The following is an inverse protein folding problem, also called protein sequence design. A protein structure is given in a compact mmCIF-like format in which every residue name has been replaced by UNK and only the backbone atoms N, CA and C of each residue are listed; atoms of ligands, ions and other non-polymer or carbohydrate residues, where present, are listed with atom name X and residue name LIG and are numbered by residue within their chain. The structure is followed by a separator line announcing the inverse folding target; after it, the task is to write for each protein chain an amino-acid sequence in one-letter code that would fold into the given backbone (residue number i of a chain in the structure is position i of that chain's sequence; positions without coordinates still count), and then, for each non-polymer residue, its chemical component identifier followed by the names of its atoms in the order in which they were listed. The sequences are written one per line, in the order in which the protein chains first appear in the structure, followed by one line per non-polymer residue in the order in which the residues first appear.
data_IF_628417788012
#
_entry.id   IF_628417788012
#
_cell.length_a   1.000
_cell.length_b   1.000
_cell.length_c   1.000
_cell.angle_alpha   90.00
_cell.angle_beta   90.00
_cell.angle_gamma   90.00
#
_symmetry.space_group_name_H-M   'P 1'
#
loop_
_entity.id
_entity.type
_entity.pdbx_description
1 polymer ?
#
# COMPACT_ATOMS: atom_id res chain seq x y z
N UNK A 1 29.40 26.17 -0.06
CA UNK A 1 30.60 26.59 0.53
C UNK A 1 31.50 27.14 -0.93
N UNK A 2 32.15 28.51 -1.15
CA UNK A 2 32.66 28.41 -2.34
C UNK A 2 33.99 28.07 -2.35
N UNK A 3 34.87 27.30 -3.55
CA UNK A 3 35.40 26.48 -3.83
C UNK A 3 36.56 28.02 -4.30
N UNK A 4 38.15 27.67 -4.28
CA UNK A 4 39.04 28.70 -4.50
C UNK A 4 39.00 29.49 -5.86
N UNK A 5 38.81 30.04 -6.08
CA UNK A 5 39.01 30.90 -8.09
C UNK A 5 37.47 31.06 -8.33
N UNK A 6 36.32 30.60 -7.52
CA UNK A 6 35.06 30.87 -7.93
C UNK A 6 34.09 31.69 -7.44
N UNK A 7 34.57 32.17 -6.55
CA UNK A 7 34.19 33.66 -5.59
C UNK A 7 32.90 34.45 -6.22
N UNK A 8 34.24 35.15 -7.65
CA UNK A 8 33.37 36.32 -8.41
C UNK A 8 32.46 35.49 -9.64
N UNK A 9 32.10 34.20 -9.69
CA UNK A 9 31.36 33.48 -10.36
C UNK A 9 30.26 33.43 -9.50
N UNK A 10 30.47 33.12 -8.79
CA UNK A 10 29.19 32.25 -8.24
C UNK A 10 28.21 33.92 -7.61
N UNK A 11 29.22 34.86 -6.69
CA UNK A 11 28.66 36.48 -7.09
C UNK A 11 27.63 36.86 -7.48
N UNK A 12 28.44 36.46 -9.15
CA UNK A 12 27.66 37.09 -10.14
C UNK A 12 26.56 36.31 -10.57
N UNK A 13 26.53 34.62 -10.11
CA UNK A 13 25.27 34.27 -10.75
C UNK A 13 23.86 34.56 -9.55
N UNK A 14 24.52 34.83 -8.42
CA UNK A 14 23.37 35.50 -7.06
C UNK A 14 22.76 36.75 -7.92
N UNK A 15 23.54 37.81 -7.97
CA UNK A 15 23.55 39.35 -8.69
C UNK A 15 22.33 39.02 -9.82
N UNK A 16 22.58 38.10 -10.73
CA UNK A 16 22.10 37.74 -11.79
C UNK A 16 20.50 37.04 -11.50
N UNK A 17 20.33 36.92 -10.68
CA UNK A 17 19.24 36.26 -10.30
C UNK A 17 18.98 36.64 -9.02
N UNK A 18 19.05 38.06 -8.86
CA UNK A 18 18.45 39.16 -7.51
C UNK A 18 18.38 38.72 -6.72
N UNK A 19 18.85 37.46 -6.27
CA UNK A 19 18.78 36.83 -4.72
C UNK A 19 20.01 37.65 -3.64
N UNK A 20 18.99 38.14 -2.31
CA UNK A 20 20.14 37.97 -1.62
C UNK A 20 21.04 37.56 -0.99
N UNK A 21 21.99 37.74 -0.73
CA UNK A 21 23.47 36.68 0.18
C UNK A 21 24.20 37.94 0.76
N UNK A 22 24.71 36.73 1.91
CA UNK A 22 25.80 37.24 2.63
C UNK A 22 27.14 36.53 2.33
N UNK A 23 28.26 36.91 2.01
CA UNK A 23 29.17 36.03 1.76
C UNK A 23 29.85 36.39 2.97
N UNK A 24 30.49 35.43 3.60
CA UNK A 24 31.73 35.61 4.35
C UNK A 24 32.69 34.43 4.12
N UNK A 25 34.31 34.88 4.59
CA UNK A 25 35.32 34.52 4.29
C UNK A 25 35.67 33.37 4.81
N UNK A 26 35.78 31.98 4.48
CA UNK A 26 36.27 30.92 5.13
C UNK A 26 37.75 30.24 5.71
N UNK A 27 37.71 30.48 6.49
CA UNK A 27 39.31 30.31 6.76
C UNK A 27 39.92 29.18 7.64
N UNK A 28 39.04 28.13 7.66
CA UNK A 28 39.49 26.79 8.67
C UNK A 28 40.10 25.85 7.55
N UNK A 29 40.37 26.13 6.14
CA UNK A 29 40.89 25.13 5.11
C UNK A 29 41.44 26.12 3.11
N UNK A 30 42.13 24.87 2.89
CA UNK A 30 43.08 25.70 1.61
C UNK A 30 41.30 25.48 0.57
N UNK A 31 40.60 24.75 0.25
CA UNK A 31 39.73 24.12 -0.50
C UNK A 31 38.25 24.88 -0.88
N UNK A 32 37.98 25.49 0.18
CA UNK A 32 37.06 27.01 0.00
C UNK A 32 37.78 28.25 0.42
N UNK A 33 36.80 29.20 -0.11
CA UNK A 33 37.66 30.50 0.13
C UNK A 33 36.53 31.52 1.08
N UNK A 34 35.21 31.13 0.66
CA UNK A 34 34.53 31.91 1.36
C UNK A 34 33.20 30.68 1.43
N UNK A 35 32.09 31.46 2.20
CA UNK A 35 31.23 30.92 2.33
C UNK A 35 29.50 32.07 2.46
N UNK A 36 29.22 31.54 1.40
CA UNK A 36 27.44 32.65 0.80
C UNK A 36 26.61 31.31 1.37
N UNK A 37 25.45 32.64 2.09
CA UNK A 37 24.58 31.73 2.79
C UNK A 37 23.60 33.25 2.05
N UNK A 38 22.20 32.57 1.95
CA UNK A 38 21.56 33.41 0.78
C UNK A 38 19.61 32.53 1.04
N UNK A 39 18.89 33.28 1.11
CA UNK A 39 17.07 32.89 1.62
C UNK A 39 16.99 32.77 0.05
N UNK A 40 16.10 31.24 0.06
CA UNK A 40 15.05 31.30 -1.79
C UNK A 40 13.99 31.20 -1.29
N UNK A 41 13.11 31.62 -2.42
CA UNK A 41 11.93 30.81 -1.95
C UNK A 41 12.05 29.17 -2.87
N UNK A 42 11.07 28.60 -1.97
CA UNK A 42 11.20 27.10 -2.06
C UNK A 42 10.93 26.27 -3.92
N UNK A 43 10.21 27.03 -4.40
CA UNK A 43 10.30 26.98 -6.24
C UNK A 43 11.71 28.14 -6.49
N UNK A 44 12.02 28.70 -6.19
CA UNK A 44 13.82 29.33 -7.08
C UNK A 44 14.70 28.40 -6.48
N UNK A 45 14.17 27.39 -5.38
CA UNK A 45 16.16 26.39 -4.87
C UNK A 45 16.50 25.82 -6.33
N UNK A 46 15.50 25.27 -6.92
CA UNK A 46 16.20 24.20 -7.79
C UNK A 46 17.16 24.99 -9.20
N UNK A 47 16.03 26.47 -9.78
CA UNK A 47 16.92 26.90 -10.92
C UNK A 47 18.09 27.27 -10.62
N UNK A 48 18.24 28.34 -9.00
CA UNK A 48 19.15 28.80 -8.33
C UNK A 48 20.53 27.79 -8.34
N UNK A 49 20.15 26.91 -7.82
CA UNK A 49 21.24 25.75 -7.61
C UNK A 49 21.60 25.44 -9.05
N UNK A 50 21.09 24.80 -9.96
CA UNK A 50 21.45 24.80 -11.35
C UNK A 50 22.06 26.14 -12.00
N UNK A 51 22.01 27.06 -11.72
CA UNK A 51 22.60 28.28 -12.20
C UNK A 51 24.03 28.05 -11.32
N UNK A 52 24.04 27.88 -10.10
CA UNK A 52 25.57 27.72 -9.35
C UNK A 52 26.31 26.63 -9.19
N UNK A 53 25.37 25.62 -9.93
CA UNK A 53 26.41 24.46 -10.64
C UNK A 53 27.41 24.80 -11.92
N UNK A 54 26.56 25.85 -12.70
CA UNK A 54 27.71 26.34 -13.93
C UNK A 54 28.57 27.22 -13.63
N UNK A 55 28.24 27.93 -12.47
CA UNK A 55 29.24 28.56 -11.92
C UNK A 55 30.27 27.72 -11.69
N UNK A 56 30.18 26.70 -11.08
CA UNK A 56 31.25 25.68 -10.18
C UNK A 56 30.85 25.51 -8.51
N UNK A 57 29.94 25.87 -8.44
CA UNK A 57 29.23 24.69 -6.92
C UNK A 57 28.75 23.16 -7.41
N UNK A 58 29.43 22.20 -8.13
CA UNK A 58 29.21 20.70 -7.78
C UNK A 58 29.02 20.22 -6.70
N UNK A 59 28.13 18.93 -7.00
CA UNK A 59 28.50 17.71 -6.37
C UNK A 59 29.49 17.51 -4.86
N UNK A 60 30.21 18.65 -5.88
CA UNK A 60 31.76 18.08 -4.37
C UNK A 60 32.11 18.80 -3.58
N UNK A 61 31.13 20.24 -3.69
CA UNK A 61 31.21 21.76 -3.32
C UNK A 61 29.90 21.50 -1.67
N UNK A 62 30.65 21.55 -0.59
CA UNK A 62 29.61 21.62 0.19
C UNK A 62 28.32 22.85 0.62
N UNK A 63 27.22 22.02 0.56
CA UNK A 63 26.48 22.61 0.39
C UNK A 63 25.01 22.17 1.61
N UNK A 64 24.57 23.12 2.25
CA UNK A 64 23.87 23.04 3.23
C UNK A 64 22.13 23.86 2.78
N UNK A 65 20.62 22.54 2.91
CA UNK A 65 19.94 23.85 2.70
C UNK A 65 19.02 23.66 4.16
N UNK A 66 18.36 24.74 4.49
CA UNK A 66 17.99 24.76 5.71
C UNK A 66 16.43 25.39 5.33
N UNK A 67 15.17 24.75 5.82
CA UNK A 67 13.98 25.67 6.12
C UNK A 67 14.27 26.81 7.64
N UNK A 68 13.87 27.76 6.75
CA UNK A 68 13.71 29.35 7.27
C UNK A 68 12.30 29.47 8.06
N UNK A 69 12.47 29.56 9.49
CA UNK A 69 10.73 29.74 9.49
C UNK A 69 10.25 31.29 9.19
N UNK A 70 11.03 32.41 8.50
CA UNK A 70 10.64 33.18 8.20
C UNK A 70 11.38 33.76 7.21
N UNK A 71 11.15 34.16 6.09
CA UNK A 71 12.21 35.25 5.68
C UNK A 71 11.27 37.07 5.51
N UNK A 72 12.37 37.70 5.74
CA UNK A 72 11.44 39.31 5.68
C UNK A 72 12.84 39.91 4.42
N UNK A 73 12.77 40.09 3.03
CA UNK A 73 13.32 40.49 1.74
C UNK A 73 12.11 41.09 0.87
N UNK A 74 12.65 42.51 0.53
CA UNK A 74 11.75 43.00 -0.65
C UNK A 74 12.22 42.16 -2.29
N UNK A 75 13.57 41.61 -2.02
CA UNK A 75 13.88 40.66 -3.47
C UNK A 75 13.34 39.15 -3.27
N UNK A 76 13.39 38.71 -1.99
CA UNK A 76 12.63 37.34 -1.70
C UNK A 76 11.55 37.39 -2.36
N UNK A 77 10.58 38.57 -1.83
CA UNK A 77 9.08 38.37 -2.17
C UNK A 77 8.90 38.61 -3.69
N UNK A 78 9.82 39.57 -4.45
CA UNK A 78 9.65 39.58 -5.68
C UNK A 78 10.21 38.19 -6.11
N UNK A 79 11.14 37.34 -5.65
CA UNK A 79 11.54 36.35 -6.16
C UNK A 79 10.34 35.06 -5.95
N UNK A 80 9.36 35.05 -4.95
CA UNK A 80 8.06 34.21 -4.64
C UNK A 80 6.96 34.72 -5.72
N UNK A 81 6.93 35.98 -6.18
CA UNK A 81 5.91 36.31 -7.11
C UNK A 81 6.80 35.72 -8.38
N UNK A 82 7.86 36.03 -9.21
CA UNK A 82 8.27 35.53 -10.04
C UNK A 82 8.57 33.82 -10.47
N UNK A 83 8.88 33.22 -9.26
CA UNK A 83 8.93 32.13 -9.71
C UNK A 83 7.32 31.55 -9.29
N UNK A 84 6.61 32.35 -8.51
CA UNK A 84 5.27 31.53 -8.43
C UNK A 84 4.05 31.96 -9.87
N UNK A 85 4.50 33.14 -10.87
CA UNK A 85 4.13 32.98 -12.18
C UNK A 85 4.24 32.05 -12.88
N UNK A 86 5.64 31.76 -12.58
CA UNK A 86 6.29 30.18 -13.74
C UNK A 86 6.26 28.86 -13.22
N UNK A 87 5.37 28.94 -12.19
CA UNK A 87 5.05 27.54 -11.80
C UNK A 87 3.43 27.59 -11.91
N UNK A 88 3.30 27.18 -13.25
CA UNK A 88 2.05 25.96 -14.07
C UNK A 88 1.84 25.26 -13.19
N UNK A 89 2.47 24.22 -12.42
CA UNK A 89 1.84 23.71 -11.53
C UNK A 89 2.64 23.73 -9.91
N UNK A 90 2.05 24.64 -9.05
CA UNK A 90 2.32 24.63 -7.55
C UNK A 90 3.36 24.81 -7.20
N UNK A 91 3.18 26.34 -6.34
CA UNK A 91 4.09 27.04 -5.07
C UNK A 91 4.72 26.08 -3.85
N UNK A 92 4.09 25.27 -3.99
CA UNK A 92 4.41 23.96 -2.71
C UNK A 92 5.84 22.56 -3.10
N UNK A 93 6.15 23.25 -4.45
CA UNK A 93 7.68 21.99 -5.00
C UNK A 93 8.75 22.25 -4.33
N UNK A 94 9.55 21.44 -3.57
CA UNK A 94 10.33 21.46 -3.01
C UNK A 94 11.76 20.83 -4.10
N UNK A 95 13.01 21.44 -3.93
CA UNK A 95 14.27 20.87 -4.70
C UNK A 95 14.02 19.22 -4.47
N UNK A 96 14.58 18.61 -5.52
CA UNK A 96 15.41 17.04 -5.43
C UNK A 96 16.28 17.15 -4.28
N UNK A 97 17.25 17.89 -3.86
CA UNK A 97 17.88 17.78 -2.89
C UNK A 97 17.40 17.36 -1.70
N UNK A 98 16.47 17.97 -1.29
CA UNK A 98 15.18 18.07 -0.22
C UNK A 98 14.66 16.88 -0.22
N UNK A 99 13.83 17.11 -1.34
CA UNK A 99 13.01 15.79 -1.70
C UNK A 99 14.14 14.40 -1.34
N UNK A 100 15.37 14.09 -1.75
CA UNK A 100 16.26 13.09 -1.49
C UNK A 100 16.59 12.95 0.44
N UNK A 101 16.61 14.20 0.53
CA UNK A 101 16.94 14.29 2.44
C UNK A 101 16.06 14.07 2.95
N UNK A 102 14.85 14.24 2.37
CA UNK A 102 13.24 13.80 3.85
C UNK A 102 13.23 12.20 3.30
N UNK A 103 13.40 11.97 2.40
CA UNK A 103 13.26 10.62 1.86
C UNK A 103 14.06 10.00 2.85
N UNK A 104 15.81 10.27 3.00
CA UNK A 104 16.69 9.58 3.80
C UNK A 104 16.04 9.53 5.05
N UNK A 105 15.30 11.34 5.68
CA UNK A 105 15.37 11.07 7.09
C UNK A 105 14.06 9.91 7.29
N UNK A 106 12.95 9.59 6.28
CA UNK A 106 12.15 8.84 6.86
C UNK A 106 12.66 7.42 7.01
N UNK A 107 14.16 6.89 6.44
CA UNK A 107 14.80 5.50 6.21
C UNK A 107 15.18 5.59 7.69
N UNK A 108 14.62 4.95 8.60
CA UNK A 108 14.86 3.91 9.77
C UNK A 108 16.15 3.19 9.37
N UNK A 109 17.07 3.34 10.46
CA UNK A 109 17.94 2.19 10.52
C UNK A 109 17.64 0.77 10.76
N UNK A 110 18.62 -0.37 9.97
CA UNK A 110 17.71 -1.59 9.99
C UNK A 110 17.38 -2.39 10.92
N UNK A 111 17.98 -2.27 12.26
CA UNK A 111 17.63 -3.00 13.10
C UNK A 111 15.79 -2.34 14.32
N UNK A 112 16.07 -0.59 14.38
CA UNK A 112 14.81 -0.20 14.80
C UNK A 112 13.62 -0.51 13.32
N UNK A 113 13.62 -0.51 11.96
CA UNK A 113 12.61 -1.11 10.79
C UNK A 113 12.49 -2.19 11.33
N UNK A 114 13.10 -3.17 11.65
CA UNK A 114 13.02 -4.63 11.52
C UNK A 114 12.29 -5.20 13.10
N UNK A 115 12.80 -4.38 13.64
CA UNK A 115 11.81 -4.35 15.28
C UNK A 115 10.65 -4.12 15.08
N UNK A 116 10.39 -2.87 14.71
CA UNK A 116 8.99 -2.12 14.63
C UNK A 116 8.08 -2.94 13.73
N UNK A 117 8.98 -3.69 12.37
CA UNK A 117 8.04 -4.50 11.54
C UNK A 117 7.63 -5.88 12.22
N UNK A 118 8.83 -6.09 12.89
CA UNK A 118 8.30 -7.78 14.11
C UNK A 118 6.67 -7.28 15.06
N UNK A 119 7.16 -6.19 15.86
CA UNK A 119 6.27 -5.75 16.37
C UNK A 119 5.22 -5.53 16.04
N UNK A 120 4.91 -4.78 15.12
CA UNK A 120 3.83 -4.71 13.90
C UNK A 120 3.16 -5.89 13.45
N UNK A 121 3.38 -6.69 13.13
CA UNK A 121 3.26 -7.98 12.55
C UNK A 121 2.93 -9.00 13.45
N UNK A 122 3.23 -9.60 14.94
CA UNK A 122 3.10 -10.12 15.15
C UNK A 122 1.33 -9.21 16.49
N UNK A 123 1.51 -7.99 16.51
CA UNK A 123 0.32 -7.34 17.04
C UNK A 123 -1.02 -7.43 15.83
N UNK A 124 -0.83 -7.10 14.47
CA UNK A 124 -1.50 -7.43 13.26
C UNK A 124 -2.62 -9.13 13.30
N UNK A 125 -1.13 -9.85 13.79
CA UNK A 125 -1.97 -11.52 13.40
C UNK A 125 -2.57 -11.36 14.73
N UNK A 126 -2.28 -11.13 16.05
CA UNK A 126 -3.44 -11.37 16.84
C UNK A 126 -4.36 -11.04 17.17
N UNK A 127 -4.36 -9.16 16.62
CA UNK A 127 -5.39 -8.45 16.19
C UNK A 127 -6.69 -9.31 15.44
N UNK A 128 -5.80 -9.57 13.93
CA UNK A 128 -6.99 -11.02 13.41
C UNK A 128 -7.25 -11.99 13.54
N UNK A 129 -6.57 -12.68 14.67
CA UNK A 129 -6.52 -14.00 15.54
C UNK A 129 -7.84 -13.63 16.34
N UNK A 130 -7.98 -12.49 16.80
CA UNK A 130 -8.98 -11.94 17.87
C UNK A 130 -10.42 -11.05 17.41
N UNK A 131 -10.41 -11.02 16.01
CA UNK A 131 -11.26 -10.64 15.16
C UNK A 131 -11.48 -9.05 15.60
N UNK A 132 -10.35 -8.63 16.19
CA UNK A 132 -10.28 -6.79 16.66
C UNK A 132 -10.24 -6.09 15.50
N UNK A 133 -10.83 -5.48 14.76
CA UNK A 133 -10.83 -4.37 13.72
C UNK A 133 -9.80 -3.50 14.24
N UNK A 134 -9.69 -2.75 15.89
CA UNK A 134 -9.20 -1.94 16.49
C UNK A 134 -7.59 -2.10 16.91
N UNK A 135 -7.23 -3.45 17.21
CA UNK A 135 -6.06 -4.11 17.40
C UNK A 135 -5.34 -4.19 16.34
N UNK A 136 -5.87 -4.60 14.78
CA UNK A 136 -5.66 -4.51 13.16
C UNK A 136 -5.10 -3.20 13.15
N UNK A 137 -6.13 -1.89 13.08
CA UNK A 137 -5.81 -0.55 13.22
C UNK A 137 -4.43 -0.05 14.29
N UNK A 138 -4.42 -0.75 15.32
CA UNK A 138 -3.31 -0.23 16.49
C UNK A 138 -1.42 -0.81 15.50
N UNK A 139 -1.67 -1.76 14.97
CA UNK A 139 -0.53 -2.52 14.36
C UNK A 139 0.14 -1.82 13.58
N UNK A 140 -1.12 -1.04 12.31
CA UNK A 140 -0.42 -0.44 11.19
C UNK A 140 0.40 1.20 11.64
N UNK A 141 -0.07 1.46 12.89
CA UNK A 141 0.94 2.80 13.22
C UNK A 141 2.25 2.39 14.06
N UNK A 142 2.40 1.37 14.19
CA UNK A 142 3.76 1.01 14.84
C UNK A 142 5.08 0.64 13.36
N UNK A 143 4.03 0.19 12.41
CA UNK A 143 5.73 -0.06 10.79
C UNK A 143 6.08 1.30 10.32
N UNK A 144 7.27 1.04 10.16
CA UNK A 144 8.10 2.39 9.58
C UNK A 144 7.74 1.96 7.98
N UNK A 145 6.92 2.04 7.32
CA UNK A 145 6.69 1.57 5.43
C UNK A 145 6.85 2.93 4.77
N UNK A 146 6.98 4.13 5.53
CA UNK A 146 6.61 5.06 4.17
C UNK A 146 8.30 5.36 3.77
N UNK A 147 8.98 5.27 4.59
CA UNK A 147 11.06 5.78 4.13
C UNK A 147 11.02 4.80 2.71
N UNK A 148 11.36 3.32 3.18
CA UNK A 148 11.18 2.38 2.36
C UNK A 148 10.65 2.89 0.72
N UNK A 149 9.26 3.05 0.67
CA UNK A 149 8.12 3.58 -0.19
C UNK A 149 8.68 4.77 -1.29
N UNK A 150 8.79 5.38 -0.71
CA UNK A 150 9.22 6.81 -0.56
C UNK A 150 10.63 7.06 -1.37
N UNK A 151 12.17 6.38 -0.76
CA UNK A 151 13.28 5.97 -1.45
C UNK A 151 12.95 5.35 -2.62
N UNK A 152 12.37 4.25 -3.10
CA UNK A 152 12.37 3.57 -4.10
C UNK A 152 11.64 4.85 -5.71
N UNK A 153 10.37 5.59 -4.97
CA UNK A 153 9.70 6.35 -5.92
C UNK A 153 11.05 7.99 -6.41
N UNK A 154 11.56 8.15 -5.35
CA UNK A 154 12.61 9.38 -5.14
C UNK A 154 13.60 8.87 -6.32
N UNK A 155 14.31 8.06 -5.37
CA UNK A 155 15.76 7.18 -6.65
C UNK A 155 15.34 7.49 -8.08
N UNK A 156 13.78 6.97 -7.99
CA UNK A 156 13.20 6.74 -9.84
C UNK A 156 13.82 7.96 -10.59
N UNK A 157 13.03 9.55 -9.52
CA UNK A 157 13.06 10.36 -10.38
C UNK A 157 14.18 11.48 -9.95
N UNK A 158 15.07 11.01 -9.39
CA UNK A 158 16.20 11.39 -9.31
C UNK A 158 17.56 10.85 -10.16
N UNK A 159 17.19 9.79 -10.95
CA UNK A 159 17.96 9.13 -11.17
C UNK A 159 19.66 8.42 -10.00
N UNK A 160 18.69 8.37 -9.30
CA UNK A 160 19.70 7.70 -8.03
C UNK A 160 19.45 6.12 -7.80
N UNK A 161 20.07 5.36 -8.68
CA UNK A 161 19.96 3.89 -8.58
C UNK A 161 20.71 3.05 -7.28
N UNK A 162 21.20 3.99 -6.35
CA UNK A 162 21.88 3.36 -4.79
C UNK A 162 20.17 3.78 -4.32
N UNK A 163 19.81 4.87 -4.19
CA UNK A 163 18.70 5.22 -3.44
C UNK A 163 17.14 4.01 -3.74
N UNK A 164 16.86 3.90 -5.30
CA UNK A 164 16.32 3.20 -5.61
C UNK A 164 16.42 1.80 -5.26
N UNK A 165 17.36 1.31 -5.61
CA UNK A 165 17.90 -0.13 -4.83
C UNK A 165 17.74 -0.25 -3.42
N UNK A 166 17.84 0.98 -2.17
CA UNK A 166 18.29 0.31 -1.26
C UNK A 166 16.53 0.30 -0.79
N UNK A 167 15.56 1.25 -1.41
CA UNK A 167 13.73 1.60 -1.17
C UNK A 167 13.29 0.28 -1.31
N UNK A 168 13.62 -0.64 -2.98
CA UNK A 168 13.21 -1.71 -3.08
C UNK A 168 13.19 -2.98 -2.15
N UNK A 169 14.73 -2.56 -1.96
CA UNK A 169 15.50 -4.29 -0.73
C UNK A 169 14.97 -4.08 0.53
N UNK A 170 14.82 -2.97 0.76
CA UNK A 170 13.65 -2.64 2.24
C UNK A 170 12.46 -3.02 2.31
N UNK A 171 11.59 -2.66 1.28
CA UNK A 171 10.12 -3.13 1.26
C UNK A 171 10.51 -4.61 0.87
N UNK A 172 11.39 -5.31 0.25
CA UNK A 172 11.31 -6.70 0.39
C UNK A 172 11.33 -7.24 1.61
N UNK A 173 12.58 -6.96 2.21
CA UNK A 173 12.49 -7.61 3.71
C UNK A 173 11.70 -7.05 4.73
N UNK A 174 10.89 -5.85 4.38
CA UNK A 174 10.00 -5.25 5.40
C UNK A 174 8.61 -6.21 5.48
N UNK A 175 7.92 -6.98 3.98
CA UNK A 175 7.58 -7.56 3.74
C UNK A 175 7.72 -8.87 4.47
N UNK A 176 8.84 -9.68 3.71
CA UNK A 176 8.86 -10.97 4.48
C UNK A 176 9.30 -10.86 5.83
N UNK A 177 9.79 -10.03 6.22
CA UNK A 177 9.92 -9.95 7.77
C UNK A 177 8.68 -9.97 8.75
N UNK A 178 8.07 -9.16 8.13
CA UNK A 178 6.21 -9.14 8.22
C UNK A 178 5.72 -10.78 8.37
N UNK A 179 5.26 -11.47 7.10
CA UNK A 179 4.92 -12.69 6.92
C UNK A 179 6.15 -13.16 7.66
N UNK A 180 7.14 -13.55 7.99
CA UNK A 180 7.71 -14.61 9.36
C UNK A 180 7.73 -14.28 10.27
N UNK A 181 7.57 -13.29 10.75
CA UNK A 181 7.29 -12.61 12.08
C UNK A 181 5.30 -12.85 12.69
N UNK A 182 4.88 -12.73 11.59
CA UNK A 182 3.57 -13.33 11.51
C UNK A 182 3.42 -15.06 11.76
N UNK A 183 3.62 -15.72 10.56
CA UNK A 183 4.13 -16.97 10.65
C UNK A 183 4.60 -17.98 12.11
N UNK A 184 5.50 -17.50 12.30
CA UNK A 184 6.47 -17.83 13.67
C UNK A 184 5.52 -17.50 14.92
N UNK A 185 4.92 -16.48 14.88
CA UNK A 185 3.98 -16.04 16.24
C UNK A 185 2.25 -16.86 16.31
N UNK A 186 2.01 -17.34 14.77
CA UNK A 186 0.45 -18.05 14.33
C UNK A 186 1.30 -19.32 15.12
N UNK A 187 2.17 -19.61 14.32
CA UNK A 187 2.75 -21.36 14.65
C UNK A 187 3.16 -21.31 16.13
N UNK A 188 3.71 -20.64 16.69
CA UNK A 188 3.85 -20.73 18.39
C UNK A 188 2.75 -20.66 18.85
N UNK A 189 1.64 -19.84 18.42
CA UNK A 189 0.08 -19.86 19.54
C UNK A 189 -0.54 -21.37 18.87
N UNK A 190 -0.69 -21.51 18.16
CA UNK A 190 -0.94 -23.17 17.80
C UNK A 190 -0.07 -24.23 17.72
N UNK A 191 0.72 -24.01 18.00
CA UNK A 191 1.61 -25.14 18.90
C UNK A 191 2.03 -25.54 20.54
N UNK A 192 1.71 -24.29 21.15
CA UNK A 192 1.66 -24.20 22.45
C UNK A 192 -0.43 -23.95 22.95
N UNK A 193 -1.10 -24.57 22.22
CA UNK A 193 -2.24 -24.81 22.22
C UNK A 193 -2.79 -23.65 23.32
N UNK A 194 -2.11 -22.26 22.90
CA UNK A 194 -3.23 -21.06 23.27
C UNK A 194 -4.01 -20.71 22.18
N UNK A 195 -4.61 -21.22 21.27
CA UNK A 195 -6.04 -20.89 20.40
C UNK A 195 -6.59 -22.23 20.77
N UNK A 196 -8.24 -21.97 20.60
CA UNK A 196 -9.07 -23.14 20.66
C UNK A 196 -8.82 -24.59 20.07
N UNK A 197 -8.74 -25.33 20.46
CA UNK A 197 -8.43 -26.46 19.47
C UNK A 197 -9.94 -26.69 18.07
N UNK A 198 -9.60 -26.75 16.79
CA UNK A 198 -10.55 -26.40 16.05
C UNK A 198 -10.92 -25.21 15.11
N UNK A 199 -10.07 -23.75 15.76
CA UNK A 199 -10.52 -22.90 15.58
C UNK A 199 -10.35 -22.44 14.11
N UNK A 200 -10.81 -22.17 12.96
CA UNK A 200 -10.66 -22.11 11.54
C UNK A 200 -10.84 -20.47 10.98
N UNK A 201 -9.39 -19.69 10.75
CA UNK A 201 -9.10 -18.52 10.86
C UNK A 201 -10.06 -18.44 9.45
N UNK A 202 -10.53 -19.12 8.52
CA UNK A 202 -11.55 -18.25 7.32
C UNK A 202 -12.74 -17.94 8.06
N UNK A 203 -13.51 -18.40 9.34
CA UNK A 203 -14.25 -18.23 9.68
C UNK A 203 -14.43 -16.53 10.56
N UNK A 204 -13.34 -15.94 10.59
CA UNK A 204 -13.02 -14.97 11.18
C UNK A 204 -13.10 -13.81 9.83
N UNK A 205 -14.00 -12.93 10.65
CA UNK A 205 -14.53 -11.85 9.85
C UNK A 205 -12.82 -11.40 9.01
N UNK A 206 -12.13 -10.50 10.05
CA UNK A 206 -10.61 -9.54 9.53
C UNK A 206 -9.66 -10.61 9.06
N UNK A 207 -10.10 -11.93 8.87
CA UNK A 207 -9.42 -12.98 8.31
C UNK A 207 -9.87 -13.26 6.70
N UNK A 208 -10.91 -13.24 6.84
CA UNK A 208 -11.93 -13.67 5.60
C UNK A 208 -11.79 -12.61 4.47
N UNK A 209 -11.65 -11.41 5.19
CA UNK A 209 -11.99 -10.13 4.00
C UNK A 209 -10.63 -9.87 3.78
N UNK A 210 -9.46 -10.74 4.45
CA UNK A 210 -8.13 -10.75 3.27
C UNK A 210 -8.09 -12.04 2.50
N UNK A 211 -9.13 -12.54 1.97
CA UNK A 211 -9.08 -14.04 1.41
C UNK A 211 -9.57 -13.17 -0.04
N UNK A 212 -10.41 -12.54 -0.27
CA UNK A 212 -11.33 -12.24 -1.72
C UNK A 212 -10.84 -10.92 -1.71
N UNK A 213 -9.68 -10.71 -2.55
CA UNK A 213 -9.17 -9.33 -2.82
C UNK A 213 -10.31 -8.62 -3.49
N UNK A 214 -10.21 -7.19 -3.51
CA UNK A 214 -11.10 -6.21 -4.07
C UNK A 214 -10.54 -5.30 -4.77
N UNK A 215 -11.00 -4.73 -5.72
CA UNK A 215 -10.39 -3.84 -6.61
C UNK A 215 -10.34 -2.63 -5.93
N UNK A 216 -11.47 -2.11 -4.92
CA UNK A 216 -11.03 -1.03 -4.12
C UNK A 216 -9.94 -0.81 -3.44
N UNK A 217 -9.67 -2.37 -2.71
CA UNK A 217 -7.71 -1.63 -2.35
C UNK A 217 -7.28 -1.02 -3.26
N UNK A 218 -6.88 -1.58 -4.56
CA UNK A 218 -6.27 -0.29 -5.55
C UNK A 218 -6.66 0.67 -5.24
N UNK A 219 -7.37 1.45 -5.51
CA UNK A 219 -7.95 2.68 -4.80
C UNK A 219 -7.10 3.00 -3.72
N UNK A 220 -7.27 2.38 -2.71
CA UNK A 220 -6.73 3.00 -1.06
C UNK A 220 -5.24 3.08 -1.50
N UNK A 221 -4.63 1.76 -2.24
CA UNK A 221 -2.69 1.69 -2.41
C UNK A 221 -2.47 3.14 -3.31
N UNK A 222 -3.64 3.27 -4.45
CA UNK A 222 -2.85 4.64 -4.98
C UNK A 222 -2.95 5.82 -4.35
N UNK A 223 -4.10 6.24 -3.74
CA UNK A 223 -4.19 6.98 -2.85
C UNK A 223 -3.52 6.94 -1.69
N UNK A 224 -2.52 6.10 -0.84
CA UNK A 224 -1.45 6.09 -0.24
C UNK A 224 -0.52 6.39 -0.67
N UNK A 225 -0.18 6.34 -2.28
CA UNK A 225 1.11 6.57 -2.74
C UNK A 225 1.08 7.93 -3.20
N UNK A 226 -0.01 8.66 -3.61
CA UNK A 226 -0.46 10.29 -3.91
C UNK A 226 0.06 10.89 -2.64
N UNK A 227 -0.71 10.23 -1.24
CA UNK A 227 -0.84 10.96 -0.20
C UNK A 227 0.78 11.01 0.53
N UNK A 228 1.48 9.84 0.32
CA UNK A 228 2.97 9.93 0.27
C UNK A 228 4.09 11.05 -0.11
N UNK A 229 3.99 11.20 -1.31
CA UNK A 229 4.48 12.38 -2.58
C UNK A 229 3.76 13.71 -1.98
N UNK A 230 2.58 13.89 -1.75
CA UNK A 230 1.92 15.27 -1.38
C UNK A 230 2.45 15.45 -0.23
N UNK A 231 2.38 14.43 0.76
CA UNK A 231 2.76 14.96 2.18
C UNK A 231 4.42 14.92 2.53
N UNK A 232 5.24 14.94 0.90
CA UNK A 232 7.02 15.09 1.24
C UNK A 232 7.00 16.53 0.74
N UNK A 233 6.10 16.67 -0.08
CA UNK A 233 6.41 18.18 -1.05
C UNK A 233 5.76 19.42 0.23
N UNK A 234 4.80 19.05 0.37
CA UNK A 234 3.86 20.08 1.75
C UNK A 234 3.98 20.10 3.05
N UNK A 235 4.75 19.38 3.16
CA UNK A 235 5.55 18.97 4.39
C UNK A 235 4.53 18.54 5.40
N UNK A 236 3.23 18.18 5.33
CA UNK A 236 2.53 17.62 6.22
C UNK A 236 2.78 16.31 6.96
N UNK A 237 2.37 16.11 7.77
CA UNK A 237 2.69 14.79 8.77
C UNK A 237 3.03 13.55 8.17
N UNK A 238 4.40 13.21 7.93
CA UNK A 238 4.30 12.06 7.47
C UNK A 238 4.25 10.64 8.29
N UNK A 239 3.99 10.99 9.38
CA UNK A 239 3.13 10.12 10.40
C UNK A 239 1.89 9.35 9.98
N UNK A 240 1.02 10.19 9.05
CA UNK A 240 0.01 10.19 9.01
C UNK A 240 -0.30 8.93 7.38
N UNK A 241 0.23 9.64 6.48
CA UNK A 241 0.78 8.86 5.56
C UNK A 241 1.34 7.45 5.86
N UNK A 242 2.45 7.12 6.46
CA UNK A 242 3.12 6.35 7.37
C UNK A 242 2.30 5.08 7.96
N UNK A 243 1.12 5.61 8.05
CA UNK A 243 -0.03 5.09 8.81
C UNK A 243 -0.67 4.20 7.61
N UNK A 244 -1.11 5.31 6.46
CA UNK A 244 -2.16 4.44 4.85
C UNK A 244 -1.00 3.52 4.71
N UNK A 245 0.06 3.51 4.41
CA UNK A 245 0.94 2.42 3.40
C UNK A 245 0.87 1.32 4.91
N UNK A 246 0.94 1.42 5.55
CA UNK A 246 1.05 0.42 6.28
C UNK A 246 -0.14 -0.70 6.81
N UNK A 247 -1.17 -0.01 6.49
CA UNK A 247 -2.89 -0.01 6.46
C UNK A 247 -2.88 -1.05 5.13
N UNK A 248 -2.22 -0.80 4.11
CA UNK A 248 -2.35 -1.70 2.64
C UNK A 248 -1.52 -2.75 2.78
N UNK A 249 -0.31 -2.76 4.09
CA UNK A 249 0.95 -4.11 3.96
C UNK A 249 0.86 -4.51 4.87
N UNK A 250 0.07 -4.27 6.31
CA UNK A 250 0.82 -5.05 7.51
C UNK A 250 0.04 -6.21 7.76
N UNK A 251 -1.55 -5.76 7.60
CA UNK A 251 -2.26 -6.91 7.86
C UNK A 251 -2.40 -8.11 6.68
N UNK A 252 -2.51 -7.65 5.41
CA UNK A 252 -2.47 -8.47 4.24
C UNK A 252 -1.21 -9.22 4.31
N UNK A 253 0.15 -8.69 5.29
CA UNK A 253 1.33 -9.77 5.37
C UNK A 253 1.16 -10.61 6.34
N UNK A 254 0.38 -10.16 7.72
CA UNK A 254 -0.33 -11.10 8.60
C UNK A 254 -1.03 -11.91 8.13
N UNK A 255 -1.62 -12.11 7.65
CA UNK A 255 -3.08 -12.91 6.65
C UNK A 255 -2.44 -13.80 6.29
N UNK A 256 -1.07 -13.39 5.49
CA UNK A 256 -0.05 -14.44 4.73
C UNK A 256 0.89 -15.10 5.50
N UNK A 257 1.10 -15.02 6.45
CA UNK A 257 1.55 -15.85 7.68
C UNK A 257 0.87 -16.33 8.32
N UNK A 258 -0.29 -16.14 8.90
CA UNK A 258 -1.38 -17.25 9.40
C UNK A 258 -1.87 -18.20 8.32
N UNK A 259 -2.23 -17.84 7.05
CA UNK A 259 -2.10 -18.62 5.99
C UNK A 259 -0.95 -19.77 6.07
N UNK A 260 0.13 -19.44 6.12
CA UNK A 260 0.86 -20.56 6.36
C UNK A 260 1.58 -21.42 7.95
N UNK A 261 1.15 -20.89 8.60
CA UNK A 261 0.93 -20.97 9.83
C UNK A 261 -0.35 -22.49 10.00
N UNK A 262 -1.34 -22.44 9.20
CA UNK A 262 -2.08 -23.22 9.17
C UNK A 262 -2.49 -23.46 8.36
N UNK A 263 -1.74 -23.60 7.22
CA UNK A 263 -1.32 -24.45 5.74
C UNK A 263 -2.82 -24.09 5.21
N UNK A 264 -3.61 -23.32 5.13
CA UNK A 264 -4.09 -22.69 4.04
C UNK A 264 -3.95 -21.65 2.97
N UNK A 265 -3.43 -22.74 1.87
CA UNK A 265 -2.77 -21.96 0.47
C UNK A 265 -4.08 -21.01 0.01
N UNK A 266 -4.98 -21.06 -0.05
CA UNK A 266 -6.07 -20.04 -0.54
C UNK A 266 -5.75 -18.71 0.17
N UNK A 267 -5.51 -18.85 1.40
CA UNK A 267 -5.21 -17.02 2.13
C UNK A 267 -3.86 -16.84 1.91
N UNK A 268 -2.83 -17.88 1.57
CA UNK A 268 -1.31 -17.25 1.49
C UNK A 268 -1.79 -16.59 -0.58
N UNK A 269 -2.46 -17.39 -1.28
CA UNK A 269 -2.42 -16.72 -2.34
C UNK A 269 -3.27 -15.13 -2.51
N UNK A 270 -4.16 -15.19 -1.89
CA UNK A 270 -5.15 -14.17 -1.70
C UNK A 270 -4.83 -12.50 -1.04
N UNK A 271 -4.02 -13.37 -0.09
CA UNK A 271 -3.62 -12.24 0.71
C UNK A 271 -2.02 -11.63 0.27
N UNK A 272 -1.30 -12.55 -0.62
CA UNK A 272 0.11 -12.45 -0.97
C UNK A 272 -0.10 -11.87 -2.33
N UNK A 273 -1.22 -11.59 -3.25
CA UNK A 273 -1.76 -11.14 -4.33
C UNK A 273 -1.70 -9.41 -3.50
N UNK A 274 -2.97 -9.39 -2.82
CA UNK A 274 -3.32 -8.19 -2.05
C UNK A 274 -1.80 -7.65 -1.29
N UNK A 275 -0.88 -7.76 -1.20
CA UNK A 275 0.65 -7.44 -0.43
C UNK A 275 1.15 -7.26 -1.81
N UNK A 276 0.86 -7.81 -3.09
CA UNK A 276 1.90 -7.18 -3.89
C UNK A 276 1.53 -6.27 -4.64
N UNK A 277 -0.06 -6.23 -4.96
CA UNK A 277 -0.74 -4.92 -6.02
C UNK A 277 -0.56 -3.80 -5.04
N UNK A 278 -0.90 -4.07 -3.92
CA UNK A 278 -0.70 -2.59 -2.61
C UNK A 278 1.04 -2.17 -2.73
N UNK A 279 1.99 -3.14 -2.81
CA UNK A 279 3.67 -2.26 -3.08
C UNK A 279 3.68 -1.72 -4.44
N UNK A 280 3.03 -2.42 -5.27
CA UNK A 280 3.49 -1.65 -6.45
C UNK A 280 2.77 -1.09 -6.94
N UNK A 281 0.85 -0.64 -6.39
CA UNK A 281 0.20 0.57 -6.92
C UNK A 281 0.79 1.90 -5.66
N UNK A 282 1.37 1.68 -4.84
CA UNK A 282 1.90 2.16 -4.23
C UNK A 282 3.29 3.42 -4.75
N UNK A 283 4.32 2.53 -5.18
CA UNK A 283 5.19 3.12 -5.46
C UNK A 283 4.82 3.62 -6.99
N UNK A 284 4.02 2.42 -7.99
CA UNK A 284 3.13 3.37 -8.93
C UNK A 284 2.48 5.16 -9.38
N UNK A 285 2.09 4.83 -8.41
CA UNK A 285 1.32 6.46 -7.69
C UNK A 285 2.03 7.36 -7.27
N UNK A 286 2.82 6.98 -6.45
CA UNK A 286 4.21 8.35 -6.02
C UNK A 286 5.45 8.39 -7.39
N UNK A 287 5.05 7.20 -8.15
CA UNK A 287 6.10 7.63 -9.35
C UNK A 287 5.64 8.41 -10.34
N UNK A 288 3.87 8.21 -10.63
CA UNK A 288 3.49 9.04 -11.97
C UNK A 288 3.02 10.67 -11.26
N UNK A 289 2.98 10.81 -9.79
CA UNK A 289 3.15 11.96 -9.01
C UNK A 289 4.21 12.81 -9.01
N UNK A 290 5.05 12.06 -8.69
CA UNK A 290 6.39 13.14 -9.02
C UNK A 290 6.59 13.67 -10.80
N UNK A 291 6.58 12.58 -11.60
CA UNK A 291 6.81 13.02 -12.62
C UNK A 291 5.51 13.92 -13.27
N UNK A 292 4.10 14.46 -12.48
CA UNK A 292 3.21 15.13 -13.30
C UNK A 292 3.93 16.21 -12.65
N UNK A 293 4.41 15.93 -11.36
CA UNK A 293 4.80 17.77 -10.15
C UNK A 293 6.01 17.79 -11.73
N UNK A 294 6.40 17.66 -12.43
CA UNK A 294 8.03 18.32 -12.94
C UNK A 294 9.07 17.58 -12.71
N UNK A 295 9.11 16.77 -11.75
CA UNK A 295 10.24 16.06 -10.93
C UNK A 295 10.83 14.82 -12.31
N UNK A 296 12.04 15.55 -13.31
CA UNK A 296 11.86 14.44 -14.80
C UNK A 296 13.62 14.55 -14.38
N UNK A 297 14.07 12.93 -14.29
CA UNK A 297 15.51 13.09 -14.11
C UNK A 297 15.96 13.76 -15.00
N UNK A 298 17.42 14.52 -14.90
CA UNK A 298 17.74 15.43 -16.00
C UNK A 298 19.26 15.26 -15.96
N UNK A 299 19.90 14.46 -16.22
CA UNK A 299 21.10 14.42 -16.58
C UNK A 299 21.76 15.40 -17.56
N UNK A 300 22.24 16.45 -17.68
CA UNK A 300 23.02 17.38 -18.14
C UNK A 300 23.73 16.67 -20.03
N UNK A 301 24.54 15.65 -19.33
CA UNK A 301 24.86 14.39 -20.43
C UNK A 301 24.52 13.22 -20.98
N UNK A 302 22.88 12.70 -20.37
CA UNK A 302 22.37 11.91 -20.81
C UNK A 302 21.16 11.82 -20.94
N UNK A 303 20.19 12.44 -21.66
CA UNK A 303 19.29 12.85 -21.68
C UNK A 303 18.44 11.94 -21.70
N UNK A 304 18.94 10.95 -22.87
CA UNK A 304 18.04 10.05 -23.85
C UNK A 304 17.83 8.33 -22.59
N UNK A 305 18.84 8.21 -21.62
CA UNK A 305 19.26 6.97 -20.94
C UNK A 305 18.14 7.35 -19.35
N UNK A 306 18.14 8.72 -19.07
CA UNK A 306 17.22 8.54 -17.74
C UNK A 306 15.78 8.62 -18.12
N UNK A 307 15.11 9.41 -19.65
CA UNK A 307 14.10 9.24 -19.28
C UNK A 307 13.49 7.47 -19.83
N UNK A 308 14.49 6.72 -20.88
CA UNK A 308 13.85 5.74 -21.20
C UNK A 308 14.07 4.53 -19.48
N UNK A 309 14.91 4.90 -18.70
CA UNK A 309 14.79 3.88 -17.38
C UNK A 309 13.40 4.46 -16.39
N UNK A 310 13.37 5.57 -16.44
CA UNK A 310 12.13 6.15 -15.92
C UNK A 310 10.45 5.46 -16.37
N UNK A 311 10.63 5.60 -18.33
CA UNK A 311 9.80 4.72 -18.82
C UNK A 311 9.56 3.01 -18.77
N UNK A 312 10.56 2.59 -18.39
CA UNK A 312 10.73 1.33 -18.58
C UNK A 312 10.35 1.08 -16.79
N UNK A 313 10.42 1.51 -15.86
CA UNK A 313 10.11 1.52 -14.59
C UNK A 313 8.85 1.57 -14.40
N UNK A 314 8.55 2.53 -14.67
CA UNK A 314 6.35 2.86 -14.57
C UNK A 314 6.29 1.38 -15.76
N UNK A 315 6.37 1.11 -17.21
CA UNK A 315 5.97 0.13 -17.69
C UNK A 315 5.74 -1.11 -16.77
N UNK A 316 6.96 -1.98 -16.23
CA UNK A 316 7.21 -2.65 -15.60
C UNK A 316 6.39 -2.85 -14.57
N UNK A 317 6.21 -1.55 -13.76
CA UNK A 317 5.16 -1.69 -12.53
C UNK A 317 3.61 -2.08 -13.05
N UNK A 318 3.68 -1.24 -13.88
CA UNK A 318 2.17 -1.02 -14.57
C UNK A 318 1.51 -2.89 -15.20
N UNK A 319 2.32 -3.23 -16.43
CA UNK A 319 2.36 -4.47 -16.51
C UNK A 319 2.69 -5.53 -15.11
N UNK A 320 2.93 -5.74 -14.38
CA UNK A 320 3.25 -6.20 -13.11
C UNK A 320 1.82 -6.50 -12.40
N UNK A 321 1.31 -4.71 -12.05
CA UNK A 321 -0.48 -4.73 -11.29
C UNK A 321 -1.30 -5.03 -12.61
N UNK A 322 -0.93 -4.83 -13.97
CA UNK A 322 -1.99 -5.54 -14.32
C UNK A 322 -2.49 -6.94 -14.79
N UNK A 323 -1.30 -7.60 -14.62
CA UNK A 323 -1.09 -9.18 -14.32
C UNK A 323 -1.87 -9.74 -13.46
N UNK A 324 -1.39 -8.60 -12.68
CA UNK A 324 -1.97 -9.37 -11.12
C UNK A 324 -3.24 -8.91 -10.99
N UNK A 325 -4.02 -7.83 -11.36
CA UNK A 325 -5.07 -8.17 -11.84
C UNK A 325 -5.98 -8.07 -12.42
N UNK A 326 -5.56 -8.69 -13.56
CA UNK A 326 -6.34 -9.89 -14.34
C UNK A 326 -6.77 -11.33 -13.45
N UNK A 327 -5.86 -11.58 -12.12
CA UNK A 327 -5.62 -12.97 -11.52
C UNK A 327 -6.94 -11.80 -10.41
N UNK A 328 -6.25 -10.61 -10.04
CA UNK A 328 -7.36 -10.05 -8.78
C UNK A 328 -8.85 -10.18 -9.46
N UNK A 329 -9.17 -9.66 -10.90
CA UNK A 329 -10.41 -9.84 -11.57
C UNK A 329 -11.31 -11.51 -11.77
N UNK A 330 -10.11 -12.34 -11.63
CA UNK A 330 -10.58 -13.55 -11.84
C UNK A 330 -11.36 -14.15 -10.60
N UNK A 331 -10.25 -13.67 -9.34
CA UNK A 331 -10.82 -14.14 -8.36
C UNK A 331 -12.47 -13.66 -7.66
N UNK A 332 -12.08 -12.53 -8.21
CA UNK A 332 -13.47 -11.68 -7.81
C UNK A 332 -14.73 -11.61 -8.73
N UNK A 333 -14.31 -12.52 -9.93
CA UNK A 333 -15.26 -12.89 -11.27
C UNK A 333 -15.72 -14.29 -10.05
N UNK A 334 -14.83 -14.71 -9.54
CA UNK A 334 -15.46 -16.38 -9.30
C UNK A 334 -15.89 -15.90 -7.74
N UNK A 335 -15.93 -15.41 -7.05
CA UNK A 335 -16.59 -14.99 -5.73
C UNK A 335 -17.81 -14.30 -5.81
N UNK A 336 -18.08 -13.11 -7.12
CA UNK A 336 -19.49 -12.71 -7.52
C UNK A 336 -19.56 -13.82 -8.01
N UNK A 337 -19.82 -14.69 -8.85
CA UNK A 337 -20.37 -15.67 -9.07
C UNK A 337 -20.99 -17.02 -7.99
N UNK A 338 -19.83 -16.99 -7.79
CA UNK A 338 -20.27 -17.97 -5.64
C UNK A 338 -21.38 -17.20 -5.04
N UNK A 339 -21.42 -15.60 -4.61
CA UNK A 339 -22.61 -14.87 -3.90
C UNK A 339 -23.54 -15.03 -4.95
N UNK A 340 -23.97 -14.89 -6.22
CA UNK A 340 -24.81 -14.70 -6.63
C UNK A 340 -25.67 -16.40 -6.88
N UNK A 341 -24.76 -16.92 -7.04
CA UNK A 341 -25.09 -18.54 -7.03
C UNK A 341 -26.14 -19.07 -5.79
N UNK A 342 -25.19 -18.67 -4.70
CA UNK A 342 -25.98 -18.64 -3.27
C UNK A 342 -27.03 -17.91 -3.01
N UNK A 343 -27.26 -16.92 -3.54
CA UNK A 343 -28.43 -16.10 -3.62
C UNK A 343 -29.70 -16.84 -4.41
N UNK A 344 -29.22 -17.42 -5.74
CA UNK A 344 -30.33 -17.93 -6.30
C UNK A 344 -30.30 -19.50 -5.46
N UNK A 345 -29.64 -20.00 -5.34
CA UNK A 345 -29.72 -21.36 -4.32
C UNK A 345 -30.56 -21.22 -3.69
N UNK A 346 -30.51 -19.93 -2.44
CA UNK A 346 -31.36 -19.18 -1.52
C UNK A 346 -33.11 -19.03 -1.67
N UNK A 347 -33.31 -18.34 -2.94
CA UNK A 347 -34.35 -18.17 -3.62
C UNK A 347 -34.92 -19.63 -3.94
N UNK A 348 -34.54 -19.95 -5.01
CA UNK A 348 -34.65 -21.29 -5.29
C UNK A 348 -34.99 -22.53 -3.97
N UNK A 349 -34.32 -23.00 -2.90
CA UNK A 349 -34.80 -23.42 -1.57
C UNK A 349 -36.13 -22.79 -1.12
N UNK A 350 -36.20 -21.41 -0.49
CA UNK A 350 -36.96 -20.66 -0.08
C UNK A 350 -38.28 -20.93 -1.20
N UNK A 351 -38.12 -20.80 -2.17
CA UNK A 351 -39.48 -20.91 -2.98
C UNK A 351 -39.89 -22.51 -3.38
N UNK A 352 -39.25 -23.23 -3.17
CA UNK A 352 -39.57 -24.87 -2.87
C UNK A 352 -40.18 -25.08 -1.56
N UNK A 353 -39.83 -25.32 -0.42
CA UNK A 353 -40.49 -25.06 0.50
C UNK A 353 -41.55 -24.60 1.03
N UNK A 354 -41.82 -22.97 0.69
CA UNK A 354 -42.78 -22.73 0.38
C UNK A 354 -44.00 -23.22 -0.02
N UNK A 355 -43.77 -24.05 -1.50
CA UNK A 355 -44.48 -24.52 -2.16
C UNK A 355 -44.91 -26.41 -1.51
N UNK A 356 -44.02 -26.84 -1.10
CA UNK A 356 -44.35 -27.65 0.08
C UNK A 356 -45.48 -28.03 0.78
N UNK A 357 -44.88 -26.60 1.99
CA UNK A 357 -45.95 -26.01 2.67
C UNK A 357 -45.91 -24.65 3.31
N UNK A 358 -46.51 -23.88 3.16
CA UNK A 358 -46.58 -22.44 3.84
C UNK A 358 -46.49 -22.38 5.43
N UNK A 359 -46.34 -23.24 5.46
CA UNK A 359 -45.55 -23.40 7.44
C UNK A 359 -44.20 -23.17 6.91
N UNK A 360 -43.36 -23.91 6.17
CA UNK A 360 -42.20 -24.08 6.06
C UNK A 360 -40.97 -22.80 5.45
N UNK A 361 -40.14 -22.65 6.97
CA UNK A 361 -39.16 -21.28 6.73
C UNK A 361 -37.66 -22.09 6.55
N UNK A 362 -37.05 -21.47 5.78
CA UNK A 362 -35.64 -21.44 5.68
C UNK A 362 -34.72 -20.82 6.52
N UNK A 363 -34.55 -21.44 7.49
CA UNK A 363 -33.65 -20.77 8.82
C UNK A 363 -31.81 -20.63 8.53
N UNK A 364 -31.73 -21.22 8.08
CA UNK A 364 -29.93 -20.99 7.61
C UNK A 364 -29.82 -21.80 6.16
N UNK A 365 -29.17 -21.54 5.57
CA UNK A 365 -28.08 -21.77 3.89
C UNK A 365 -26.52 -22.03 4.26
N UNK A 366 -26.36 -22.87 4.29
CA UNK A 366 -24.90 -23.02 4.21
C UNK A 366 -24.29 -23.92 3.12
N UNK A 367 -23.43 -23.03 2.33
CA UNK A 367 -22.63 -23.40 0.90
C UNK A 367 -21.42 -23.98 1.19
N UNK A 368 -21.44 -25.53 1.03
CA UNK A 368 -19.94 -25.67 0.92
C UNK A 368 -19.22 -25.97 -0.11
N UNK A 369 -18.27 -25.31 -0.58
CA UNK A 369 -17.19 -25.20 -1.54
C UNK A 369 -16.10 -25.97 -1.58
N UNK A 370 -15.35 -26.72 -2.60
CA UNK A 370 -13.88 -27.51 -2.57
C UNK A 370 -13.51 -26.40 -3.73
N UNK A 371 -11.82 -26.71 -3.50
CA UNK A 371 -11.11 -26.13 -4.49
C UNK A 371 -9.88 -25.75 -4.03
N UNK A 372 -9.00 -25.43 -4.09
CA UNK A 372 -7.49 -24.76 -3.60
C UNK A 372 -7.83 -23.07 -4.59
N UNK A 373 -7.77 -23.23 -5.55
CA UNK A 373 -7.70 -21.98 -6.50
C UNK A 373 -9.36 -21.60 -7.27
N UNK A 374 -9.83 -20.89 -7.05
CA UNK A 374 -10.85 -20.11 -8.07
C UNK A 374 -10.69 -20.72 -9.78
N UNK A 375 -11.71 -21.47 -10.23
CA UNK A 375 -13.32 -21.22 -9.58
C UNK A 375 -13.60 -22.14 -8.82
N UNK A 376 -13.91 -21.89 -7.03
CA UNK A 376 -14.53 -23.04 -6.47
C UNK A 376 -15.73 -24.20 -7.19
N UNK A 377 -15.72 -25.63 -6.74
CA UNK A 377 -16.86 -26.28 -7.02
C UNK A 377 -17.61 -26.74 -5.99
N UNK A 378 -18.90 -25.53 -6.13
CA UNK A 378 -19.93 -26.05 -4.51
C UNK A 378 -20.15 -27.89 -4.75
N UNK A 379 -19.89 -28.39 -4.00
CA UNK A 379 -20.24 -29.77 -3.70
C UNK A 379 -21.38 -30.09 -2.56
N UNK A 380 -21.41 -29.37 -1.52
CA UNK A 380 -23.06 -29.76 -1.26
C UNK A 380 -23.40 -28.84 -0.30
N UNK A 381 -24.95 -28.67 -0.37
CA UNK A 381 -25.64 -27.23 0.25
C UNK A 381 -26.19 -27.89 1.42
N UNK A 382 -26.21 -27.52 2.67
CA UNK A 382 -26.94 -27.70 3.92
C UNK A 382 -28.19 -26.77 4.28
N UNK A 383 -29.19 -27.17 3.96
CA UNK A 383 -30.33 -26.49 4.23
C UNK A 383 -30.91 -26.51 5.49
N UNK A 384 -31.03 -25.48 6.25
CA UNK A 384 -31.85 -25.81 7.65
C UNK A 384 -33.20 -25.12 7.63
N UNK A 385 -34.08 -26.26 8.10
CA UNK A 385 -35.38 -25.90 7.39
C UNK A 385 -36.09 -26.03 8.77
N UNK A 386 -37.17 -24.95 9.20
CA UNK A 386 -38.29 -24.75 10.09
C UNK A 386 -39.30 -25.37 9.81
N UNK A 387 -39.48 -26.21 10.59
CA UNK A 387 -41.23 -27.23 10.64
C UNK A 387 -42.01 -26.82 11.73
N UNK A 388 -43.33 -26.84 11.34
CA UNK A 388 -44.34 -26.77 12.49
C UNK A 388 -43.98 -28.31 13.71
N UNK A 389 -44.41 -28.32 15.09
CA UNK A 389 -44.81 -29.47 15.37
C UNK A 389 -45.69 -30.23 14.87
N UNK A 390 -45.33 -32.17 15.00
CA UNK A 390 -46.32 -32.86 14.52
C UNK A 390 -46.24 -33.24 12.71
N UNK A 391 -45.29 -32.45 11.78
CA UNK A 391 -45.31 -32.51 10.40
C UNK A 391 -44.87 -33.72 10.28
N UNK A 392 -44.81 -34.66 9.38
CA UNK A 392 -43.95 -35.76 8.73
C UNK A 392 -43.11 -35.05 7.73
N UNK A 393 -41.37 -35.40 8.20
CA UNK A 393 -40.84 -34.71 7.46
C UNK A 393 -40.00 -35.27 5.95
N UNK A 394 -40.63 -36.16 5.74
CA UNK A 394 -40.46 -37.00 4.46
C UNK A 394 -40.88 -36.39 2.86
N UNK A 395 -39.11 -36.20 2.34
CA UNK A 395 -39.94 -35.99 0.58
C UNK A 395 -38.76 -34.39 0.75
N UNK A 396 -38.70 -33.90 2.01
CA UNK A 396 -37.87 -32.00 1.76
C UNK A 396 -36.81 -32.36 0.99
N UNK A 397 -35.76 -33.20 1.58
CA UNK A 397 -34.49 -33.25 1.21
C UNK A 397 -34.29 -33.67 -0.69
N UNK A 398 -35.21 -35.01 -0.90
CA UNK A 398 -34.93 -34.84 -2.80
C UNK A 398 -35.78 -33.97 -3.36
N UNK A 399 -36.61 -32.99 -2.96
CA UNK A 399 -37.10 -31.61 -3.65
C UNK A 399 -36.13 -30.91 -3.74
N UNK A 400 -35.99 -30.72 -2.51
CA UNK A 400 -35.05 -29.72 -2.48
C UNK A 400 -33.57 -30.01 -3.25
N UNK A 401 -33.27 -30.98 -3.55
CA UNK A 401 -32.13 -31.53 -4.91
C UNK A 401 -32.07 -31.80 -5.69
N UNK A 402 -33.49 -31.66 -6.78
CA UNK A 402 -34.24 -31.21 -7.64
C UNK A 402 -34.06 -29.79 -8.39
N UNK A 403 -34.33 -29.24 -7.16
CA UNK A 403 -34.46 -27.29 -7.24
C UNK A 403 -32.88 -27.47 -7.24
N UNK A 404 -32.08 -27.66 -6.26
CA UNK A 404 -30.74 -27.00 -6.23
C UNK A 404 -30.16 -27.33 -7.40
N UNK A 405 -30.02 -28.82 -8.04
CA UNK A 405 -29.43 -29.13 -9.05
C UNK A 405 -29.66 -28.38 -10.33
N UNK A 406 -31.41 -28.03 -10.61
CA UNK A 406 -31.36 -27.15 -11.45
C UNK A 406 -30.83 -25.97 -11.71
N UNK A 407 -30.11 -25.08 -10.46
CA UNK A 407 -29.85 -23.89 -10.46
C UNK A 407 -28.67 -23.81 -11.15
N UNK A 408 -27.85 -25.00 -9.82
CA UNK A 408 -26.24 -24.92 -10.08
C UNK A 408 -25.74 -25.66 -11.35
N UNK A 409 -27.02 -26.56 -12.14
CA UNK A 409 -26.77 -26.81 -13.19
C UNK A 409 -25.52 -27.96 -13.53
N UNK A 410 -25.69 -29.14 -11.99
CA UNK A 410 -24.83 -30.05 -12.07
C UNK A 410 -25.34 -31.23 -10.58
N UNK A 411 -24.90 -32.36 -10.44
CA UNK A 411 -24.95 -32.88 -8.94
C UNK A 411 -24.64 -31.79 -7.80
N UNK A 412 -25.33 -32.03 -7.18
CA UNK A 412 -24.80 -31.81 -5.47
C UNK A 412 -25.18 -32.20 -4.21
N UNK A 413 -24.42 -32.59 -3.24
CA UNK A 413 -25.01 -33.06 -1.88
C UNK A 413 -26.01 -32.53 -1.89
N UNK A 414 -27.57 -32.35 -1.57
CA UNK A 414 -27.99 -31.98 -0.65
C UNK A 414 -28.39 -32.52 1.02
N UNK A 415 -28.21 -31.75 1.66
CA UNK A 415 -28.72 -32.45 2.83
C UNK A 415 -30.00 -31.19 3.87
N UNK A 416 -30.46 -31.79 4.22
CA UNK A 416 -31.86 -30.69 4.81
C UNK A 416 -31.79 -30.95 6.24
N UNK A 417 -31.19 -30.53 6.57
CA UNK A 417 -31.69 -30.52 8.17
C UNK A 417 -32.71 -29.84 9.06
N UNK A 418 -33.82 -31.04 9.71
CA UNK A 418 -34.87 -29.82 9.67
C UNK A 418 -34.76 -29.69 11.66
N UNK A 419 -35.65 -28.62 12.28
CA UNK A 419 -36.08 -28.18 12.84
C UNK A 419 -37.11 -27.88 13.81
N UNK A 420 -37.98 -28.50 14.86
CA UNK A 420 -39.16 -27.76 15.04
C UNK A 420 -39.31 -26.35 15.51
N UNK A 421 -40.22 -25.40 14.92
CA UNK A 421 -40.44 -24.27 15.16
C UNK A 421 -41.78 -23.80 16.07
N UNK A 422 -41.74 -23.44 17.02
CA UNK A 422 -43.21 -23.05 17.51
C UNK A 422 -42.97 -21.57 17.92
N UNK A 423 -44.46 -20.84 17.36
CA UNK A 423 -44.65 -19.45 17.38
C UNK A 423 -45.61 -19.29 18.16
N UNK A 424 -45.28 -18.19 19.48
CA UNK A 424 -46.14 -17.89 20.13
C UNK A 424 -47.34 -16.80 19.50
#
# INVERSE_FOLDING_TARGET
MIPAGKRAAVVRALDDEGVDYVVTDETSGREYTAVATFPLPTAAVEPVLDRLREAGIDESTYTVIVAAETVISRRFEALEEEYAEDAEHGGDRISREELQAKADDLASGLGTYVLMTVISAVIATAGLLLDSPATVVGSMVIAPLIGPAMSAAIGTVVDDEALFRRGVRMQVIGVAVAVLAATAFAFALRSLALVPPGLDPLELAEVSERLAPNVLVLVVAIGAGVAGVVSLMTGVSATLVGVMIAVALIPPAAAVGIGVAFAIPRLVIGAGVIVAVNLLSINLSALVVLWYEGYRPQRWFREDNARAAFLKRVAVLAVAIALLSVFLGGVTYDSYVASTTEADIRAAASDELTALDSEYELLDLTVERSGTVPPLVTERVVVRVGVPPGTAVEGIAPALDERIEAVVGREVAVEARTVTVERA
#
